data_IF_694949457141
#
_entry.id   IF_694949457141
#
_cell.length_a   1.000
_cell.length_b   1.000
_cell.length_c   1.000
_cell.angle_alpha   90.00
_cell.angle_beta   90.00
_cell.angle_gamma   90.00
#
_symmetry.space_group_name_H-M   'P 1'
#
loop_
_entity.id
_entity.type
_entity.pdbx_description
1 polymer ?
#
# COMPACT_ATOMS: atom_id res chain seq x y z
N UNK A 1 -2.91 -47.97 -78.11
CA UNK A 1 -4.00 -46.65 -77.45
C UNK A 1 -2.97 -46.69 -76.19
N UNK A 2 -2.22 -45.77 -75.88
CA UNK A 2 -1.66 -45.69 -74.37
C UNK A 2 -2.43 -44.50 -73.75
N UNK A 3 -3.03 -44.38 -72.81
CA UNK A 3 -3.55 -43.64 -71.87
C UNK A 3 -2.50 -42.79 -70.64
N UNK A 4 -2.29 -41.74 -70.82
CA UNK A 4 -1.89 -41.53 -69.78
C UNK A 4 -2.27 -40.77 -68.83
N UNK A 5 -2.08 -41.49 -67.71
CA UNK A 5 -2.70 -40.87 -66.31
C UNK A 5 -2.31 -39.36 -65.76
N UNK A 6 -2.75 -38.26 -65.44
CA UNK A 6 -1.89 -36.92 -64.90
C UNK A 6 -2.13 -37.04 -63.50
N UNK A 7 -1.26 -37.55 -63.02
CA UNK A 7 -1.56 -37.13 -61.05
C UNK A 7 -1.34 -35.60 -61.21
N UNK A 8 -2.41 -34.62 -60.09
CA UNK A 8 -2.82 -33.40 -59.96
C UNK A 8 -1.74 -34.17 -58.56
N UNK A 9 -1.14 -32.91 -58.19
CA UNK A 9 -0.46 -33.04 -56.68
C UNK A 9 -0.75 -31.77 -56.72
N UNK A 10 -1.69 -31.31 -55.43
CA UNK A 10 -2.32 -30.77 -54.92
C UNK A 10 -1.33 -30.48 -53.95
N UNK A 11 -0.17 -28.99 -53.97
CA UNK A 11 0.21 -28.71 -52.51
C UNK A 11 -0.15 -27.84 -51.57
N UNK A 12 -1.00 -28.12 -50.83
CA UNK A 12 -1.48 -27.43 -49.80
C UNK A 12 -0.59 -27.02 -48.98
N UNK A 13 -0.66 -25.37 -49.82
CA UNK A 13 0.49 -24.69 -48.58
C UNK A 13 -0.09 -24.32 -47.13
N UNK A 14 0.06 -24.62 -46.05
CA UNK A 14 -0.04 -24.32 -44.38
C UNK A 14 0.88 -22.99 -44.34
N UNK A 15 0.23 -22.18 -45.08
CA UNK A 15 0.65 -20.44 -43.98
C UNK A 15 0.65 -21.10 -42.44
N UNK A 16 2.06 -21.16 -42.17
CA UNK A 16 2.35 -20.96 -40.93
C UNK A 16 2.20 -19.36 -40.28
N UNK A 17 1.34 -18.70 -39.78
CA UNK A 17 1.12 -17.69 -39.61
C UNK A 17 1.80 -17.79 -38.03
N UNK A 18 3.07 -16.75 -38.87
CA UNK A 18 3.61 -16.41 -36.97
C UNK A 18 3.04 -16.27 -36.53
N UNK A 19 2.50 -16.33 -35.27
CA UNK A 19 1.98 -15.65 -34.18
C UNK A 19 3.21 -14.99 -33.76
N UNK A 20 3.76 -14.06 -33.65
CA UNK A 20 4.71 -13.35 -33.25
C UNK A 20 3.76 -12.98 -31.78
N UNK A 21 4.78 -13.67 -30.78
CA UNK A 21 4.07 -13.61 -29.85
C UNK A 21 4.54 -11.85 -29.03
N UNK A 22 3.18 -10.90 -28.97
CA UNK A 22 3.83 -9.47 -28.54
C UNK A 22 4.88 -9.42 -27.21
N UNK A 23 5.65 -8.90 -26.90
CA UNK A 23 6.75 -8.40 -26.25
C UNK A 23 5.54 -8.13 -24.84
N UNK A 24 5.83 -9.16 -23.77
CA UNK A 24 4.79 -8.06 -22.84
C UNK A 24 5.10 -7.07 -21.78
N UNK A 25 4.32 -5.70 -21.80
CA UNK A 25 4.77 -4.72 -21.25
C UNK A 25 4.95 -4.33 -19.78
N UNK A 26 6.42 -4.26 -19.36
CA UNK A 26 7.12 -3.70 -18.76
C UNK A 26 6.04 -2.86 -17.78
N UNK A 27 5.35 -3.18 -16.37
CA UNK A 27 5.26 -2.24 -15.63
C UNK A 27 6.00 -2.20 -14.41
N UNK A 28 6.29 -1.29 -13.38
CA UNK A 28 6.87 -1.05 -12.55
C UNK A 28 5.64 -0.73 -11.14
N UNK A 29 5.00 -1.54 -10.21
CA UNK A 29 4.55 -1.59 -9.00
C UNK A 29 5.21 -1.21 -7.78
N UNK A 30 5.00 0.01 -7.64
CA UNK A 30 5.84 0.63 -6.28
C UNK A 30 4.98 0.15 -5.04
N UNK A 31 5.08 -0.54 -4.16
CA UNK A 31 4.24 -0.64 -2.95
C UNK A 31 4.32 0.04 -1.96
N UNK A 32 3.40 0.49 -1.37
CA UNK A 32 3.29 1.44 0.05
C UNK A 32 4.63 1.39 1.17
N UNK A 33 4.52 -0.37 1.46
CA UNK A 33 5.12 -0.79 2.77
C UNK A 33 6.07 -1.67 2.56
N UNK A 34 7.04 -2.54 3.44
CA UNK A 34 7.84 -3.90 3.30
C UNK A 34 6.91 -5.11 2.86
N UNK A 35 7.09 -5.78 2.45
CA UNK A 35 6.65 -7.00 2.13
C UNK A 35 6.00 -7.79 3.01
N UNK A 36 4.76 -7.53 3.28
CA UNK A 36 3.82 -7.95 3.99
C UNK A 36 2.71 -8.51 3.62
N UNK A 37 1.40 -9.27 4.79
CA UNK A 37 0.04 -10.07 3.96
C UNK A 37 -0.59 -9.09 3.01
N UNK A 38 -1.12 -7.96 3.47
CA UNK A 38 -1.78 -6.70 2.68
C UNK A 38 -1.50 -6.61 1.35
N UNK A 39 -0.39 -6.90 0.83
CA UNK A 39 0.32 -7.39 -0.36
C UNK A 39 0.32 -8.60 -1.34
N UNK A 40 -0.25 -9.69 -0.37
CA UNK A 40 -0.37 -10.74 -0.69
C UNK A 40 -0.89 -11.20 -2.25
N UNK A 41 -1.78 -10.55 -2.43
CA UNK A 41 -2.67 -10.79 -3.74
C UNK A 41 -1.30 -10.14 -5.24
N UNK A 42 -0.79 -9.02 -4.97
CA UNK A 42 0.02 -8.91 -5.98
C UNK A 42 1.45 -10.10 -6.37
N UNK A 43 1.96 -10.19 -5.36
CA UNK A 43 2.63 -11.48 -5.34
C UNK A 43 2.74 -13.19 -5.84
N UNK A 44 1.25 -13.62 -5.53
CA UNK A 44 0.30 -14.56 -6.35
C UNK A 44 0.15 -14.57 -7.56
N UNK A 45 -0.74 -13.38 -8.01
CA UNK A 45 -0.50 -12.68 -9.25
C UNK A 45 0.58 -12.91 -9.96
N UNK A 46 1.82 -12.48 -9.67
CA UNK A 46 2.80 -13.02 -10.13
C UNK A 46 2.59 -13.82 -10.56
N UNK A 47 3.46 -14.90 -9.22
CA UNK A 47 3.59 -16.29 -9.51
C UNK A 47 2.62 -17.14 -9.94
N UNK A 48 1.48 -17.28 -9.51
CA UNK A 48 0.67 -17.59 -10.81
C UNK A 48 0.44 -17.52 -12.83
N UNK A 49 1.13 -16.65 -13.04
CA UNK A 49 1.26 -15.79 -14.33
C UNK A 49 -0.20 -14.97 -14.79
N UNK A 50 -0.52 -14.62 -14.21
CA UNK A 50 -1.97 -13.87 -14.19
C UNK A 50 -1.20 -12.50 -14.73
N UNK A 51 -0.54 -12.02 -14.71
CA UNK A 51 0.48 -11.18 -15.44
C UNK A 51 0.64 -10.80 -16.98
N UNK A 52 1.10 -12.10 -16.74
CA UNK A 52 1.60 -12.40 -18.30
C UNK A 52 0.00 -12.85 -19.01
N UNK A 53 -0.45 -14.05 -17.80
CA UNK A 53 -1.98 -14.09 -19.08
C UNK A 53 -2.53 -12.31 -20.07
N UNK A 54 -2.63 -11.31 -18.91
CA UNK A 54 -2.90 -10.01 -19.64
C UNK A 54 -1.98 -9.34 -20.53
N UNK A 55 -0.23 -10.17 -20.86
CA UNK A 55 0.27 -9.14 -21.60
C UNK A 55 1.12 -8.15 -20.92
N UNK A 56 1.41 -8.39 -19.30
CA UNK A 56 2.26 -7.64 -18.89
C UNK A 56 3.28 -8.54 -18.00
N UNK A 57 4.83 -7.77 -17.84
CA UNK A 57 5.91 -8.23 -17.11
C UNK A 57 6.02 -7.15 -16.00
N UNK A 58 5.39 -7.45 -14.66
CA UNK A 58 4.90 -6.48 -13.34
C UNK A 58 6.92 -6.91 -12.68
N UNK A 59 7.08 -5.71 -12.28
CA UNK A 59 8.32 -5.44 -11.51
C UNK A 59 7.91 -5.18 -9.99
N UNK A 60 7.54 -5.76 -8.94
CA UNK A 60 6.95 -5.48 -7.91
C UNK A 60 8.21 -5.20 -6.80
N UNK A 61 8.37 -3.51 -6.18
CA UNK A 61 9.55 -2.86 -6.01
C UNK A 61 8.43 -3.08 -4.28
N UNK A 62 9.34 -3.45 -3.28
CA UNK A 62 9.23 -3.14 -1.82
C UNK A 62 8.84 -1.55 -1.55
N UNK A 63 8.09 -0.68 -0.52
CA UNK A 63 7.85 0.13 0.19
C UNK A 63 8.85 -0.32 1.57
N UNK A 64 8.43 0.81 2.32
CA UNK A 64 9.09 0.87 3.87
C UNK A 64 8.87 2.42 4.09
N UNK A 65 9.41 2.20 5.65
CA UNK A 65 9.12 3.75 6.60
C UNK A 65 9.41 4.69 6.19
N UNK A 66 10.73 4.84 5.09
CA UNK A 66 11.14 5.87 3.72
C UNK A 66 11.08 6.33 2.84
N UNK A 67 10.22 5.19 2.26
CA UNK A 67 9.67 5.42 1.25
C UNK A 67 8.16 6.31 0.90
N UNK A 68 8.53 7.14 -0.09
CA UNK A 68 7.00 7.87 0.20
C UNK A 68 6.85 7.50 -1.97
N UNK A 69 5.40 6.51 -1.97
CA UNK A 69 5.54 6.27 -3.48
C UNK A 69 4.78 6.95 -4.46
N UNK A 70 4.25 8.25 -3.76
CA UNK A 70 3.90 9.52 -4.55
C UNK A 70 5.40 9.86 -5.50
N UNK A 71 6.12 10.48 -4.20
CA UNK A 71 7.48 10.81 -5.19
C UNK A 71 7.90 9.75 -6.14
N UNK A 72 7.98 8.70 -5.62
CA UNK A 72 8.77 7.59 -6.83
C UNK A 72 7.94 7.98 -8.23
N UNK A 73 6.82 7.91 -7.77
CA UNK A 73 5.68 8.29 -9.59
C UNK A 73 5.94 9.43 -10.14
N UNK A 74 5.84 10.34 -8.91
CA UNK A 74 6.48 11.02 -10.00
C UNK A 74 8.14 11.81 -10.35
N UNK A 75 8.61 11.40 -9.94
CA UNK A 75 10.20 11.14 -10.22
C UNK A 75 10.44 9.88 -11.77
N UNK A 76 9.17 8.99 -11.95
CA UNK A 76 9.17 8.32 -12.74
C UNK A 76 9.73 6.83 -12.91
N UNK A 77 9.99 6.55 -11.16
CA UNK A 77 10.52 5.53 -10.78
C UNK A 77 9.52 4.01 -10.59
N UNK A 78 8.41 4.40 -10.92
CA UNK A 78 7.27 3.60 -10.84
C UNK A 78 6.25 3.76 -12.02
N UNK A 79 5.66 2.99 -12.56
CA UNK A 79 4.09 3.19 -13.56
C UNK A 79 2.86 3.11 -12.61
N UNK A 80 2.93 2.17 -11.49
CA UNK A 80 1.50 2.02 -10.72
C UNK A 80 2.17 1.89 -9.20
N UNK A 81 1.41 2.71 -8.47
CA UNK A 81 1.97 2.53 -7.04
C UNK A 81 0.81 2.75 -6.14
N UNK A 82 0.85 1.87 -5.29
CA UNK A 82 0.17 1.51 -3.81
C UNK A 82 0.43 2.67 -2.73
N UNK A 83 -0.68 3.47 -2.74
CA UNK A 83 -0.46 4.62 -1.67
C UNK A 83 -2.21 4.82 -0.94
N UNK A 84 -2.22 5.39 0.15
CA UNK A 84 -2.82 5.46 0.94
C UNK A 84 -3.55 7.09 0.41
N UNK A 85 -5.39 7.11 0.32
CA UNK A 85 -5.93 8.34 -0.09
C UNK A 85 -5.39 9.49 0.39
N UNK A 86 -5.27 9.77 1.52
CA UNK A 86 -4.93 10.78 1.99
C UNK A 86 -3.56 11.32 1.84
N UNK A 87 -2.51 10.37 1.90
CA UNK A 87 -1.97 11.26 0.95
C UNK A 87 -1.42 11.25 -0.26
N UNK A 88 -2.15 10.11 -1.12
CA UNK A 88 -2.41 10.62 -2.34
C UNK A 88 -2.63 11.64 -2.79
N UNK A 89 -4.02 12.76 -2.14
CA UNK A 89 -4.89 14.05 -2.24
C UNK A 89 -3.93 14.81 -1.74
N UNK A 90 -3.02 15.02 -0.79
CA UNK A 90 -2.31 15.92 -0.29
C UNK A 90 -1.04 15.84 -1.85
N UNK A 91 -1.12 14.89 -2.03
CA UNK A 91 0.24 14.84 -3.52
C UNK A 91 -0.26 15.78 -4.39
N UNK A 92 -1.85 15.30 -4.63
CA UNK A 92 -2.22 16.18 -5.93
C UNK A 92 -2.67 17.87 -5.51
N UNK A 93 -2.81 18.20 -4.82
CA UNK A 93 -2.82 19.24 -3.74
C UNK A 93 -1.37 20.03 -4.52
N UNK A 94 -0.17 19.31 -4.36
CA UNK A 94 0.89 19.78 -4.54
C UNK A 94 1.07 19.84 -5.87
N UNK A 95 -0.21 19.52 -6.92
CA UNK A 95 0.46 19.20 -8.48
C UNK A 95 0.76 18.19 -9.34
N UNK A 96 1.00 16.85 -8.31
CA UNK A 96 1.27 15.43 -9.23
C UNK A 96 -0.09 15.16 -9.06
N UNK A 97 -0.60 14.79 -10.23
CA UNK A 97 -1.71 14.58 -10.83
C UNK A 97 -2.13 13.15 -10.68
N UNK A 98 -2.29 12.62 -9.20
CA UNK A 98 -2.69 10.85 -9.08
C UNK A 98 -3.98 10.80 -9.70
N UNK A 99 -4.16 9.46 -9.94
CA UNK A 99 -5.69 8.90 -10.38
C UNK A 99 -5.79 7.75 -9.87
N UNK A 100 -6.65 7.23 -8.76
CA UNK A 100 -6.73 6.07 -8.28
C UNK A 100 -7.71 5.28 -9.48
N UNK A 101 -7.03 4.46 -9.45
CA UNK A 101 -7.79 2.88 -10.75
C UNK A 101 -8.04 2.05 -9.86
N UNK A 102 -7.87 1.62 -8.49
CA UNK A 102 -8.28 0.77 -8.04
C UNK A 102 -8.23 0.97 -6.86
N UNK A 103 -8.97 -0.09 -6.06
CA UNK A 103 -9.05 0.56 -4.36
C UNK A 103 -9.46 -1.01 -3.83
N UNK A 104 -8.67 -1.98 -3.49
CA UNK A 104 -9.09 -3.66 -3.09
C UNK A 104 -9.51 -3.39 -1.25
N UNK A 105 -9.32 -2.17 -0.97
CA UNK A 105 -9.33 -2.19 0.67
C UNK A 105 -10.90 -1.30 0.39
N UNK A 106 -11.74 -1.99 1.67
CA UNK A 106 -12.92 -0.90 1.44
C UNK A 106 -13.09 -0.43 2.98
N UNK A 107 -11.66 -0.80 4.11
CA UNK A 107 -11.74 -0.12 5.36
C UNK A 107 -10.64 -0.08 5.76
N UNK A 108 -10.11 0.39 6.26
CA UNK A 108 -8.36 0.36 7.20
C UNK A 108 -8.41 -0.48 8.31
N UNK A 109 -7.39 -1.52 8.69
CA UNK A 109 -6.78 -1.91 9.76
C UNK A 109 -5.78 -1.05 10.72
N UNK A 110 -6.17 0.28 10.24
CA UNK A 110 -5.17 0.91 11.16
C UNK A 110 -5.74 1.06 13.00
N UNK A 111 -4.84 0.82 13.84
CA UNK A 111 -5.08 1.28 15.01
C UNK A 111 -3.89 1.89 15.82
N UNK A 112 -3.89 2.37 16.73
CA UNK A 112 -3.21 2.96 17.83
C UNK A 112 -3.31 2.15 18.74
N UNK A 113 -2.63 1.69 19.26
CA UNK A 113 -2.08 0.07 20.24
C UNK A 113 -1.07 0.28 21.43
N UNK A 114 -2.21 1.04 22.62
CA UNK A 114 -1.33 1.20 23.78
C UNK A 114 -1.33 -0.03 24.96
N UNK A 115 0.18 0.05 25.75
CA UNK A 115 0.42 -0.91 27.13
C UNK A 115 -0.74 0.01 28.23
N UNK A 116 -1.67 -0.79 28.80
CA UNK A 116 -2.15 -0.44 29.83
C UNK A 116 -1.71 0.48 30.69
N UNK A 117 -0.54 -0.29 31.53
CA UNK A 117 0.51 0.26 32.31
C UNK A 117 0.85 1.55 31.97
N UNK A 118 1.39 2.01 30.90
CA UNK A 118 0.98 3.74 30.50
C UNK A 118 0.38 4.65 31.04
N UNK A 119 -0.82 3.85 31.73
CA UNK A 119 -2.29 4.83 32.36
C UNK A 119 -3.46 5.39 30.83
N UNK A 120 -2.73 4.77 29.67
CA UNK A 120 -4.03 4.95 28.73
C UNK A 120 -5.28 4.25 28.50
N UNK A 121 -6.38 4.83 28.81
CA UNK A 121 -7.76 3.95 29.03
C UNK A 121 -8.68 4.52 27.77
N UNK A 122 -8.64 5.91 27.65
CA UNK A 122 -9.27 6.81 26.53
C UNK A 122 -8.42 7.68 25.79
N UNK A 123 -8.68 7.92 24.40
CA UNK A 123 -8.26 9.05 23.81
C UNK A 123 -7.95 10.40 24.72
N UNK A 124 -8.62 10.77 25.57
CA UNK A 124 -8.29 11.43 26.35
C UNK A 124 -7.00 11.75 27.27
N UNK A 125 -6.33 10.60 27.38
CA UNK A 125 -5.28 10.12 28.68
C UNK A 125 -4.15 10.21 27.20
N UNK A 126 -4.20 10.64 25.96
CA UNK A 126 -2.96 10.69 25.39
C UNK A 126 -2.28 12.31 25.67
N UNK A 127 -2.90 13.10 26.48
CA UNK A 127 -2.20 14.40 26.56
C UNK A 127 -0.88 13.88 27.26
N UNK A 128 0.07 14.43 27.05
CA UNK A 128 1.84 14.45 27.40
C UNK A 128 2.42 12.75 27.46
N UNK A 129 1.49 11.96 26.70
CA UNK A 129 2.13 11.09 26.32
C UNK A 129 2.93 11.07 24.70
N UNK A 130 4.25 10.08 24.56
CA UNK A 130 4.74 9.67 23.46
C UNK A 130 4.25 8.61 22.50
N UNK A 131 3.65 9.12 21.39
CA UNK A 131 2.75 8.33 20.20
C UNK A 131 3.67 7.52 19.51
N UNK A 132 3.70 6.72 18.72
CA UNK A 132 4.74 6.24 17.98
C UNK A 132 3.92 6.00 16.33
N UNK A 133 4.05 7.04 15.16
CA UNK A 133 3.56 7.16 14.46
C UNK A 133 4.58 6.78 13.21
N UNK A 134 3.53 6.73 11.92
CA UNK A 134 4.59 6.73 10.78
C UNK A 134 4.11 7.83 9.84
N UNK A 135 5.23 7.87 9.15
CA UNK A 135 5.18 8.91 8.22
C UNK A 135 4.99 8.82 6.78
N UNK A 136 5.23 9.43 6.12
CA UNK A 136 5.70 9.16 4.50
C UNK A 136 4.02 8.93 4.06
N UNK A 137 3.22 9.64 4.47
CA UNK A 137 1.50 9.93 3.69
C UNK A 137 0.86 9.20 5.54
N UNK A 138 1.21 8.18 5.67
CA UNK A 138 0.22 7.53 6.90
C UNK A 138 0.56 8.47 7.97
N UNK A 139 0.78 9.43 8.15
CA UNK A 139 0.49 10.25 9.63
C UNK A 139 -1.04 11.25 9.30
N UNK A 140 -1.72 11.35 8.12
CA UNK A 140 -2.67 11.94 8.14
C UNK A 140 -3.95 12.18 8.90
N UNK A 141 -4.15 10.56 9.27
CA UNK A 141 -5.62 9.61 9.79
C UNK A 141 -4.85 10.08 11.30
N UNK A 142 -3.93 9.99 11.73
CA UNK A 142 -3.32 10.50 13.28
C UNK A 142 -3.38 12.33 13.72
N UNK A 143 -3.03 12.84 12.87
CA UNK A 143 -2.71 14.44 12.37
C UNK A 143 -4.36 15.04 13.04
N UNK A 144 -5.03 14.30 11.71
CA UNK A 144 -6.46 14.39 12.22
C UNK A 144 -7.31 14.10 13.38
N UNK A 145 -6.68 12.66 14.31
CA UNK A 145 -7.59 12.69 14.89
C UNK A 145 -7.04 13.61 15.95
N UNK A 146 -6.02 14.03 16.25
CA UNK A 146 -5.21 14.93 17.12
C UNK A 146 -6.08 16.03 16.74
N UNK A 147 -5.82 16.56 16.00
CA UNK A 147 -6.66 17.94 15.89
C UNK A 147 -7.95 17.93 16.24
N UNK A 148 -8.74 16.60 16.02
CA UNK A 148 -10.42 16.87 16.30
C UNK A 148 -10.36 16.79 18.24
N UNK A 149 -9.47 16.43 18.87
CA UNK A 149 -9.27 15.73 20.66
C UNK A 149 -8.85 17.27 20.86
N UNK A 150 -8.24 18.24 20.07
CA UNK A 150 -7.87 20.01 20.21
C UNK A 150 -6.39 19.40 20.88
N UNK A 151 -5.76 18.14 20.65
CA UNK A 151 -4.33 18.03 20.80
C UNK A 151 -3.11 18.34 19.60
N UNK A 152 -2.23 18.99 20.35
CA UNK A 152 -0.60 19.44 19.29
C UNK A 152 0.28 18.21 19.46
N UNK A 153 0.68 18.23 18.29
CA UNK A 153 1.96 17.13 18.21
C UNK A 153 3.18 17.78 17.90
N UNK A 154 3.26 18.78 18.69
CA UNK A 154 4.66 19.43 18.82
C UNK A 154 5.39 18.90 20.32
N UNK A 155 4.89 17.94 21.39
CA UNK A 155 5.47 17.83 21.98
C UNK A 155 4.97 18.69 23.12
N UNK A 156 4.46 19.43 23.41
CA UNK A 156 3.77 20.30 24.36
C UNK A 156 3.11 19.81 25.52
N UNK A 157 2.93 21.04 26.53
CA UNK A 157 2.09 20.14 28.00
C UNK A 157 0.76 19.85 27.60
N UNK A 158 0.44 20.62 26.65
CA UNK A 158 -1.69 20.20 26.28
C UNK A 158 -1.84 19.58 24.82
N UNK A 159 -0.32 18.70 24.69
CA UNK A 159 -0.12 18.49 23.02
C UNK A 159 0.30 16.79 23.44
N UNK A 160 0.92 15.88 22.40
CA UNK A 160 1.56 14.79 22.04
C UNK A 160 2.99 14.66 22.08
N UNK A 161 3.22 14.03 21.99
CA UNK A 161 5.44 13.71 21.75
C UNK A 161 4.92 13.00 20.36
N UNK A 162 5.32 13.13 19.41
CA UNK A 162 5.22 12.26 18.11
C UNK A 162 6.38 11.63 18.27
N UNK A 163 6.65 9.79 18.19
CA UNK A 163 7.78 9.35 17.86
C UNK A 163 8.10 8.86 16.29
N UNK A 164 8.57 9.60 15.73
CA UNK A 164 8.72 8.45 14.28
C UNK A 164 8.91 6.72 14.24
N UNK A 165 8.14 6.56 13.89
CA UNK A 165 7.83 5.00 14.03
C UNK A 165 8.75 3.99 12.82
N UNK A 166 9.02 2.97 12.88
CA UNK A 166 9.95 2.58 11.97
C UNK A 166 9.28 1.41 11.86
N UNK A 167 9.39 0.19 11.08
CA UNK A 167 8.50 -1.11 10.36
C UNK A 167 8.12 -1.87 11.98
N UNK A 168 8.46 -2.16 13.01
CA UNK A 168 8.63 -2.89 14.33
C UNK A 168 7.71 -2.05 15.46
N UNK A 169 7.73 -3.35 16.13
CA UNK A 169 6.80 -2.44 17.86
C UNK A 169 7.68 -2.33 18.51
N UNK A 170 9.34 -2.37 18.46
CA UNK A 170 9.82 -2.07 19.38
C UNK A 170 9.58 -0.49 20.60
N UNK A 171 9.16 0.89 19.79
CA UNK A 171 8.86 1.24 20.50
C UNK A 171 8.38 1.18 21.92
N UNK A 172 7.05 0.27 21.38
CA UNK A 172 6.08 0.22 23.10
C UNK A 172 6.87 -0.91 23.51
N UNK A 173 7.35 -1.86 23.25
CA UNK A 173 8.01 -2.85 24.29
C UNK A 173 8.98 -2.88 24.99
N UNK A 174 9.90 -1.10 24.53
CA UNK A 174 11.14 -0.96 25.21
C UNK A 174 10.62 0.53 25.57
N UNK A 175 9.16 0.74 25.81
CA UNK A 175 8.36 1.68 26.83
C UNK A 175 8.83 3.28 26.40
N UNK A 176 9.61 2.95 24.74
CA UNK A 176 9.65 4.66 24.48
C UNK A 176 8.60 5.42 23.55
N UNK A 177 7.24 4.66 23.56
CA UNK A 177 6.00 5.20 23.58
C UNK A 177 4.96 4.49 24.27
N UNK A 178 3.87 5.32 24.59
CA UNK A 178 2.84 4.60 25.19
C UNK A 178 1.98 4.40 24.53
N UNK A 179 2.32 4.38 23.39
CA UNK A 179 0.76 3.65 22.23
C UNK A 179 1.98 4.11 20.86
N UNK A 180 1.76 2.96 19.83
CA UNK A 180 2.22 2.84 19.23
C UNK A 180 1.09 2.62 17.64
N UNK A 181 1.29 3.02 16.33
CA UNK A 181 0.80 2.74 14.79
C UNK A 181 0.64 1.21 14.95
N UNK A 182 0.05 0.65 14.79
CA UNK A 182 -0.57 -0.83 14.66
C UNK A 182 -1.43 -1.24 13.01
N UNK A 183 -1.12 -2.64 12.49
CA UNK A 183 -2.42 -2.94 11.38
C UNK A 183 -2.95 -4.05 12.04
N UNK A 184 -4.36 -3.83 12.14
CA UNK A 184 -5.62 -5.62 12.76
C UNK A 184 -4.73 -6.53 12.24
N UNK A 185 -3.65 -6.26 11.38
CA UNK A 185 -3.20 -7.65 10.55
C UNK A 185 -2.03 -7.92 10.43
N UNK A 186 -1.36 -6.95 11.04
CA UNK A 186 0.23 -7.29 11.23
C UNK A 186 0.44 -6.70 12.57
N UNK A 187 1.20 -5.56 12.68
CA UNK A 187 1.94 -5.29 13.83
C UNK A 187 1.48 -5.52 15.43
N UNK A 188 0.03 -5.03 14.81
CA UNK A 188 -0.78 -6.09 16.49
C UNK A 188 -0.44 -7.61 16.75
N UNK A 189 -0.43 -8.26 16.07
CA UNK A 189 0.06 -9.78 16.14
C UNK A 189 1.84 -9.68 16.49
N UNK A 190 2.75 -8.84 15.93
CA UNK A 190 4.17 -8.79 16.63
C UNK A 190 4.50 -8.36 17.81
N UNK A 191 2.85 -7.40 18.42
CA UNK A 191 3.18 -7.07 19.81
C UNK A 191 2.90 -8.35 21.00
N UNK A 192 1.76 -9.33 20.29
CA UNK A 192 1.27 -10.25 21.04
C UNK A 192 2.66 -11.56 20.73
N UNK A 193 3.20 -11.64 19.75
CA UNK A 193 4.39 -12.39 19.61
C UNK A 193 5.96 -12.05 20.21
N UNK A 194 5.78 -10.81 20.94
CA UNK A 194 6.72 -10.75 21.62
C UNK A 194 6.23 -10.53 23.01
N UNK A 195 5.29 -11.43 23.65
CA UNK A 195 4.97 -11.55 24.74
C UNK A 195 3.91 -10.66 25.54
N UNK A 196 3.58 -9.55 24.98
CA UNK A 196 2.49 -9.03 25.37
C UNK A 196 0.40 -8.99 25.07
N UNK A 197 0.34 -9.11 26.49
CA UNK A 197 -0.80 -10.28 26.27
C UNK A 197 -2.21 -9.51 26.29
N UNK A 198 -3.35 -9.87 25.32
CA UNK A 198 -4.34 -8.87 24.84
C UNK A 198 -4.62 -7.84 25.67
N UNK A 199 -4.63 -8.62 26.89
CA UNK A 199 -5.84 -8.07 28.26
C UNK A 199 -4.59 -6.85 28.91
N UNK A 200 -3.60 -6.48 28.39
CA UNK A 200 -2.47 -5.63 28.85
C UNK A 200 -2.33 -4.35 27.78
N UNK A 201 -3.48 -4.62 26.82
CA UNK A 201 -3.21 -3.64 25.70
C UNK A 201 -4.49 -2.91 25.94
N UNK A 202 -5.12 -1.63 25.56
CA UNK A 202 -5.34 -0.91 24.57
C UNK A 202 -5.51 -0.30 23.38
N UNK A 203 -6.67 -0.60 22.45
CA UNK A 203 -6.64 -0.34 21.48
C UNK A 203 -7.52 0.30 20.85
N UNK A 204 -7.24 1.42 20.19
CA UNK A 204 -8.13 2.12 19.10
C UNK A 204 -7.77 2.66 17.83
N UNK A 205 -9.05 1.77 17.18
CA UNK A 205 -8.71 1.76 15.93
C UNK A 205 -9.59 3.15 15.01
N UNK A 206 -9.06 3.44 13.91
CA UNK A 206 -9.05 4.85 13.64
C UNK A 206 -10.71 4.74 12.82
N UNK A 207 -11.22 3.94 12.36
CA UNK A 207 -12.69 3.82 12.07
C UNK A 207 -13.34 4.31 12.85
N UNK A 208 -13.21 4.28 14.50
CA UNK A 208 -14.30 4.50 15.24
C UNK A 208 -13.65 5.38 16.23
N UNK A 209 -12.88 5.97 15.66
CA UNK A 209 -12.48 7.44 15.92
C UNK A 209 -13.24 8.17 15.20
N UNK A 210 -13.95 8.17 13.93
CA UNK A 210 -14.08 9.17 13.17
C UNK A 210 -13.02 9.98 12.06
N UNK A 211 -12.23 9.12 12.36
CA UNK A 211 -11.23 9.27 11.12
C UNK A 211 -10.76 8.09 10.02
N UNK A 212 -11.54 7.46 9.87
CA UNK A 212 -11.42 6.53 8.73
C UNK A 212 -11.10 6.77 7.51
N UNK A 213 -10.02 6.10 6.79
CA UNK A 213 -9.22 6.38 5.60
C UNK A 213 -9.32 4.81 4.42
N UNK A 214 -9.38 5.69 3.51
CA UNK A 214 -8.75 4.68 2.32
C UNK A 214 -7.36 3.85 2.41
N UNK A 215 -6.69 2.99 2.46
CA UNK A 215 -5.54 2.36 2.24
C UNK A 215 -5.28 1.36 1.37
N UNK A 216 -3.95 1.73 0.89
CA UNK A 216 -3.72 0.60 0.01
C UNK A 216 -4.13 0.55 -1.28
N UNK A 217 -5.03 2.09 -1.95
CA UNK A 217 -5.54 2.07 -3.64
C UNK A 217 -4.30 1.99 -4.11
N UNK A 218 -4.34 1.74 -5.91
CA UNK A 218 -3.25 1.77 -6.68
C UNK A 218 -3.90 3.51 -7.47
N UNK A 219 -2.69 4.01 -7.74
CA UNK A 219 -2.47 5.08 -8.39
C UNK A 219 -1.60 5.06 -9.44
N UNK A 220 -2.13 5.69 -10.10
CA UNK A 220 -1.07 6.23 -11.86
C UNK A 220 -1.28 7.96 -12.07
N UNK A 221 -0.34 8.02 -12.56
CA UNK A 221 -0.26 9.26 -13.48
C UNK A 221 -1.55 9.48 -14.23
N UNK A 222 -2.00 10.62 -13.88
CA UNK A 222 -3.17 11.07 -15.24
C UNK A 222 -2.61 10.87 -16.84
N UNK A 223 -1.13 11.56 -17.04
CA UNK A 223 -0.80 11.27 -18.29
C UNK A 223 -0.54 10.31 -18.82
N UNK A 224 -0.80 8.91 -17.96
CA UNK A 224 -0.81 7.88 -17.94
C UNK A 224 -1.65 7.26 -18.90
N UNK A 225 -2.74 7.73 -17.99
CA UNK A 225 -4.11 7.65 -18.83
C UNK A 225 -4.56 8.19 -20.40
N UNK A 226 -4.12 8.72 -20.63
CA UNK A 226 -4.43 9.26 -22.34
C UNK A 226 -3.55 8.28 -23.38
N UNK A 227 -2.52 7.43 -22.66
CA UNK A 227 -2.34 6.84 -23.44
C UNK A 227 -3.25 4.81 -23.84
N UNK A 228 -3.76 4.83 -25.22
CA UNK A 228 -4.19 4.03 -25.24
C UNK A 228 -3.95 2.58 -24.55
N UNK A 229 -2.85 2.07 -25.09
CA UNK A 229 -2.36 1.02 -24.99
C UNK A 229 -2.09 0.87 -23.33
N UNK A 230 -1.78 2.01 -22.61
CA UNK A 230 -1.55 1.37 -20.99
C UNK A 230 -3.16 1.38 -20.45
N UNK A 231 -4.06 2.42 -20.80
CA UNK A 231 -5.41 2.07 -20.45
C UNK A 231 -6.07 0.94 -20.50
N UNK A 232 -5.78 0.23 -21.48
CA UNK A 232 -6.78 -1.11 -21.83
C UNK A 232 -6.16 -2.42 -21.13
N UNK A 233 -5.08 -2.22 -20.39
CA UNK A 233 -4.22 -3.00 -19.46
C UNK A 233 -4.08 -3.26 -18.28
#
# INVERSE_FOLDING_TARGET
MKTRLASLLLASAFSLSDFQAAAADKVVLQLKWVTQAQFAGYYVAKDKGFYEEEGLDVEIKPGGPDIAPPQVIAGGGADVVVDWMPSALATREKGVALVNIAQPFKSSGMMLTCLKESGVATPADFKGKTLGVWFFGNEYPFLSWMSQLGLKTDGGPDGVTVLKQGFNVDPLIQKQAACISTMTYNEYWQVIDAGIKPEDLVTFKYEDQGVATLEDGLYVLEDKLKDPAFKEK
#
